data_IF_923120134387
#
_entry.id   IF_923120134387
#
_cell.length_a   1.000
_cell.length_b   1.000
_cell.length_c   1.000
_cell.angle_alpha   90.00
_cell.angle_beta   90.00
_cell.angle_gamma   90.00
#
_symmetry.space_group_name_H-M   'P 1'
#
loop_
_entity.id
_entity.type
_entity.pdbx_description
1 polymer ?
#
# COMPACT_ATOMS: atom_id res chain seq x y z
N UNK A 1 13.92 65.54 -6.59
CA UNK A 1 15.23 66.98 -6.41
C UNK A 1 15.67 66.10 -4.72
N UNK A 2 16.89 65.32 -4.66
CA UNK A 2 18.53 66.27 -5.02
C UNK A 2 19.48 64.89 -5.24
N UNK A 3 20.25 64.94 -5.27
CA UNK A 3 21.42 64.58 -6.53
C UNK A 3 22.28 63.92 -5.21
N UNK A 4 23.42 62.58 -5.40
CA UNK A 4 24.74 62.33 -5.07
C UNK A 4 25.53 62.40 -3.60
N UNK A 5 26.64 62.16 -3.38
CA UNK A 5 27.98 60.91 -4.43
C UNK A 5 28.06 60.09 -3.66
N UNK A 6 28.68 58.68 -4.30
CA UNK A 6 29.96 57.68 -4.16
C UNK A 6 31.83 58.47 -4.05
N UNK A 7 31.75 57.69 -3.22
CA UNK A 7 33.41 57.45 -4.01
C UNK A 7 33.69 55.71 -3.78
N UNK A 8 34.06 54.87 -4.88
CA UNK A 8 35.84 54.74 -5.17
C UNK A 8 37.01 54.32 -4.03
N UNK A 9 37.60 53.10 -4.34
CA UNK A 9 38.43 53.27 -5.11
C UNK A 9 38.59 51.22 -4.98
N UNK A 10 39.68 50.90 -5.99
CA UNK A 10 40.74 50.02 -5.71
C UNK A 10 40.91 48.71 -4.79
N UNK A 11 41.63 47.49 -5.73
CA UNK A 11 42.57 47.40 -6.95
C UNK A 11 42.60 45.32 -6.90
N UNK A 12 42.69 45.37 -7.60
CA UNK A 12 43.48 44.34 -8.49
C UNK A 12 44.29 43.57 -7.85
N UNK A 13 44.22 42.40 -8.99
CA UNK A 13 45.86 40.66 -9.01
C UNK A 13 45.63 39.98 -8.16
N UNK A 14 44.87 38.86 -8.52
CA UNK A 14 46.18 37.54 -9.52
C UNK A 14 47.07 37.07 -8.67
N UNK A 15 46.70 35.76 -8.21
CA UNK A 15 48.20 34.60 -8.80
C UNK A 15 48.23 33.32 -8.00
N UNK A 16 47.75 32.18 -8.75
CA UNK A 16 48.47 30.77 -8.34
C UNK A 16 48.25 30.15 -7.32
N UNK A 17 48.01 28.74 -7.87
CA UNK A 17 48.49 27.69 -7.98
C UNK A 17 48.92 26.41 -6.77
N UNK A 18 48.31 25.37 -7.37
CA UNK A 18 49.19 24.38 -6.23
C UNK A 18 48.32 23.07 -5.22
N UNK A 19 47.30 22.60 -6.54
CA UNK A 19 47.12 20.86 -5.51
C UNK A 19 48.39 19.98 -5.57
N UNK A 20 48.58 19.04 -5.09
CA UNK A 20 47.32 18.38 -3.90
C UNK A 20 48.03 17.51 -2.63
N UNK A 21 47.40 16.86 -1.95
CA UNK A 21 47.82 16.16 -1.09
C UNK A 21 46.33 15.72 -0.14
N UNK A 22 45.73 14.16 -0.42
CA UNK A 22 44.93 13.75 0.57
C UNK A 22 44.44 13.94 2.15
N UNK A 23 43.52 13.82 2.15
CA UNK A 23 42.37 13.67 3.57
C UNK A 23 41.28 12.90 3.15
N UNK A 24 40.88 11.76 3.90
CA UNK A 24 39.71 11.04 3.57
C UNK A 24 38.73 11.81 4.24
N UNK A 25 37.81 11.81 2.59
CA UNK A 25 36.21 12.34 3.25
C UNK A 25 35.56 11.61 3.88
N UNK A 26 35.44 12.39 5.24
CA UNK A 26 34.51 11.70 6.24
C UNK A 26 32.99 11.47 5.32
N UNK A 27 32.82 9.46 5.30
CA UNK A 27 31.38 9.10 5.21
C UNK A 27 30.20 9.99 5.78
N UNK A 28 29.82 10.95 5.30
CA UNK A 28 28.36 11.67 6.13
C UNK A 28 27.52 9.95 5.99
N UNK A 29 27.21 10.08 7.22
CA UNK A 29 26.65 9.44 8.23
C UNK A 29 25.38 8.90 7.74
N UNK A 30 24.58 8.67 6.66
CA UNK A 30 23.26 8.44 6.30
C UNK A 30 22.45 7.80 7.70
N UNK A 31 22.38 8.31 8.54
CA UNK A 31 21.69 7.68 9.73
C UNK A 31 20.39 7.04 9.11
N UNK A 32 20.80 5.53 8.82
CA UNK A 32 19.68 4.61 7.97
C UNK A 32 18.78 4.68 9.07
N UNK A 33 17.66 5.93 8.82
CA UNK A 33 16.71 5.53 9.75
C UNK A 33 15.87 4.26 9.60
N UNK A 34 16.62 3.26 10.68
CA UNK A 34 15.54 2.07 10.25
C UNK A 34 14.22 2.57 10.54
N UNK A 35 13.16 2.24 9.35
CA UNK A 35 12.25 2.48 9.27
C UNK A 35 11.93 0.99 10.52
N UNK A 36 10.48 0.98 11.11
CA UNK A 36 10.23 0.76 12.41
C UNK A 36 9.98 -1.01 11.79
N UNK A 37 10.00 -2.23 11.88
CA UNK A 37 9.95 -3.31 11.34
C UNK A 37 8.79 -3.81 10.68
N UNK A 38 8.31 -3.30 9.59
CA UNK A 38 7.05 -3.03 8.71
C UNK A 38 6.88 -4.58 8.12
N UNK A 39 5.48 -4.57 8.54
CA UNK A 39 4.99 -5.93 7.89
C UNK A 39 5.75 -5.90 6.86
N UNK A 40 7.06 -6.98 6.45
CA UNK A 40 7.34 -7.29 5.01
C UNK A 40 6.75 -8.18 4.41
N UNK A 41 5.33 -7.34 3.41
CA UNK A 41 4.55 -8.38 2.39
C UNK A 41 5.87 -9.08 1.64
N UNK A 42 5.76 -10.54 2.18
CA UNK A 42 6.37 -11.38 0.76
C UNK A 42 5.48 -11.71 -0.43
N UNK A 43 5.82 -11.88 -2.00
CA UNK A 43 5.01 -12.50 -2.89
C UNK A 43 5.17 -14.02 -2.58
N UNK A 44 3.75 -14.04 -3.28
CA UNK A 44 3.30 -15.37 -3.11
C UNK A 44 3.06 -16.44 -4.22
N UNK A 45 3.94 -17.83 -4.01
CA UNK A 45 3.93 -18.12 -5.52
C UNK A 45 2.31 -18.81 -6.05
N UNK A 46 2.32 -18.93 -6.83
CA UNK A 46 1.08 -20.01 -7.42
C UNK A 46 0.70 -20.98 -6.97
N UNK A 47 1.86 -21.37 -6.24
CA UNK A 47 1.57 -22.85 -5.89
C UNK A 47 0.90 -22.59 -4.65
N UNK A 48 1.57 -21.63 -3.67
CA UNK A 48 0.86 -21.45 -2.38
C UNK A 48 0.09 -20.77 -2.22
N UNK A 49 -0.70 -20.18 -3.06
CA UNK A 49 -1.42 -19.40 -3.73
C UNK A 49 -3.00 -19.92 -4.24
N UNK A 50 -2.76 -21.21 -4.64
CA UNK A 50 -3.34 -22.59 -4.73
C UNK A 50 -3.53 -23.04 -3.46
N UNK A 51 -2.68 -23.49 -2.66
CA UNK A 51 -3.45 -23.94 -1.42
C UNK A 51 -4.11 -23.17 -0.74
N UNK A 52 -3.91 -22.10 -0.50
CA UNK A 52 -4.96 -21.03 0.29
C UNK A 52 -6.52 -20.73 -0.55
N UNK A 53 -6.78 -21.35 -1.37
CA UNK A 53 -7.75 -21.50 -2.89
C UNK A 53 -8.19 -22.63 -2.52
N UNK A 54 -8.03 -23.74 -2.39
CA UNK A 54 -8.12 -25.18 -2.66
C UNK A 54 -8.84 -25.52 -1.30
N UNK A 55 -8.54 -25.37 -0.23
CA UNK A 55 -9.50 -25.14 1.02
C UNK A 55 -10.85 -24.76 1.49
N UNK A 56 -11.23 -24.16 0.06
CA UNK A 56 -12.80 -23.81 -0.52
C UNK A 56 -13.62 -24.94 -1.54
N UNK A 57 -12.40 -26.11 -2.32
CA UNK A 57 -13.01 -26.39 -3.51
C UNK A 57 -13.68 -27.66 -2.87
N UNK A 58 -13.14 -28.43 -1.71
CA UNK A 58 -14.09 -29.62 -0.77
C UNK A 58 -15.61 -29.65 -1.14
N UNK A 59 -16.39 -28.78 -1.82
CA UNK A 59 -17.56 -28.74 -1.37
C UNK A 59 -18.68 -30.19 -1.49
N UNK A 60 -18.83 -30.74 -0.71
CA UNK A 60 -19.94 -31.13 0.13
C UNK A 60 -20.92 -29.84 -0.11
N UNK A 61 -21.89 -29.73 -1.28
CA UNK A 61 -22.96 -28.92 -1.53
C UNK A 61 -23.71 -28.16 -0.51
N UNK A 62 -23.34 -27.71 0.76
CA UNK A 62 -24.82 -27.54 1.84
C UNK A 62 -24.17 -26.23 1.94
N UNK A 63 -23.27 -26.17 2.75
CA UNK A 63 -22.70 -25.28 4.04
C UNK A 63 -22.32 -23.93 2.66
N UNK A 64 -23.15 -22.79 3.08
CA UNK A 64 -22.93 -21.52 2.64
C UNK A 64 -21.80 -20.87 3.43
N UNK A 65 -20.90 -20.33 2.29
CA UNK A 65 -19.61 -19.94 3.46
C UNK A 65 -20.06 -18.39 4.60
N UNK A 66 -19.26 -18.63 5.74
CA UNK A 66 -20.34 -17.92 6.55
C UNK A 66 -20.08 -16.30 6.05
N UNK A 67 -21.18 -15.66 6.07
CA UNK A 67 -21.44 -13.84 5.75
C UNK A 67 -20.80 -13.06 6.68
N UNK A 68 -20.29 -11.91 6.32
CA UNK A 68 -19.74 -11.14 7.65
C UNK A 68 -21.18 -10.32 7.77
N UNK A 69 -21.25 -10.16 9.24
CA UNK A 69 -22.23 -8.87 9.89
C UNK A 69 -22.08 -7.58 9.39
N UNK A 70 -20.46 -7.14 9.54
CA UNK A 70 -20.18 -6.02 9.64
C UNK A 70 -19.23 -5.62 8.23
N UNK A 71 -19.55 -4.45 7.62
CA UNK A 71 -18.46 -3.84 6.88
C UNK A 71 -16.88 -4.10 7.24
N UNK A 72 -16.86 -4.20 8.43
CA UNK A 72 -15.06 -3.74 8.91
C UNK A 72 -14.56 -5.48 9.29
N UNK A 73 -15.67 -6.11 9.94
CA UNK A 73 -15.64 -7.51 10.44
C UNK A 73 -14.26 -7.95 9.71
N UNK A 74 -13.51 -8.37 9.95
CA UNK A 74 -12.38 -9.46 9.04
C UNK A 74 -13.30 -10.74 8.51
N UNK A 75 -12.77 -10.71 7.31
CA UNK A 75 -13.45 -12.30 6.85
C UNK A 75 -12.58 -13.09 5.65
N UNK A 76 -12.60 -14.73 5.69
CA UNK A 76 -11.40 -14.89 5.60
C UNK A 76 -11.44 -15.38 3.70
N UNK A 77 -12.50 -14.12 3.04
CA UNK A 77 -12.55 -14.35 1.62
C UNK A 77 -11.15 -14.84 1.11
N UNK A 78 -11.67 -15.12 -0.09
CA UNK A 78 -10.18 -15.40 -1.56
C UNK A 78 -10.69 -14.69 -2.38
N UNK A 79 -9.75 -14.44 -2.68
CA UNK A 79 -10.17 -13.14 -4.33
C UNK A 79 -9.49 -13.55 -5.56
N UNK A 80 -10.22 -13.19 -6.66
CA UNK A 80 -9.24 -14.27 -7.95
C UNK A 80 -8.87 -12.61 -8.55
N UNK A 81 -8.38 -12.35 -9.64
CA UNK A 81 -7.60 -11.38 -10.52
C UNK A 81 -8.69 -11.23 -11.12
N UNK A 82 -8.99 -9.86 -11.69
CA UNK A 82 -9.93 -9.22 -12.40
C UNK A 82 -11.86 -9.03 -11.55
N UNK A 83 -11.82 -9.63 -10.31
CA UNK A 83 -13.27 -9.40 -9.21
C UNK A 83 -13.39 -8.19 -8.93
N UNK A 84 -14.75 -8.42 -8.78
CA UNK A 84 -15.19 -6.72 -8.19
C UNK A 84 -15.46 -6.63 -6.52
N UNK A 85 -14.98 -5.46 -6.32
CA UNK A 85 -14.57 -5.43 -4.91
C UNK A 85 -15.39 -3.71 -4.39
N UNK A 86 -15.36 -4.01 -2.69
CA UNK A 86 -15.64 -2.87 -1.69
C UNK A 86 -14.43 -3.03 -1.15
N UNK A 87 -13.69 -1.55 -1.21
CA UNK A 87 -11.98 -1.58 -0.16
C UNK A 87 -12.53 -0.44 0.99
N UNK A 88 -12.02 -0.88 1.72
CA UNK A 88 -11.99 0.57 3.11
C UNK A 88 -10.86 1.16 2.82
N UNK A 89 -10.59 2.49 2.59
CA UNK A 89 -9.77 3.14 2.74
C UNK A 89 -8.98 3.72 3.84
N UNK A 90 -7.70 4.16 4.08
CA UNK A 90 -7.56 4.68 5.65
C UNK A 90 -8.43 6.03 6.44
N UNK A 91 -8.83 6.74 5.42
CA UNK A 91 -10.32 7.76 5.50
C UNK A 91 -11.51 7.43 6.25
N UNK A 92 -11.82 6.28 6.38
CA UNK A 92 -12.72 5.13 6.58
C UNK A 92 -13.85 4.62 5.69
N UNK A 93 -14.03 5.82 4.32
CA UNK A 93 -14.25 5.49 3.55
C UNK A 93 -14.52 4.33 2.43
N UNK A 94 -15.69 3.62 1.68
CA UNK A 94 -15.86 2.60 0.82
C UNK A 94 -15.88 2.77 -0.48
N UNK A 95 -15.05 2.44 -1.29
CA UNK A 95 -14.76 2.54 -3.00
C UNK A 95 -15.39 1.53 -3.56
N UNK A 96 -15.53 1.23 -4.75
CA UNK A 96 -15.63 0.24 -5.70
C UNK A 96 -13.96 0.04 -6.52
N UNK A 97 -13.28 -1.06 -6.33
CA UNK A 97 -12.42 -1.30 -6.59
C UNK A 97 -12.49 -3.07 -7.81
N UNK A 98 -11.19 -3.36 -8.14
CA UNK A 98 -10.88 -4.37 -8.69
C UNK A 98 -9.86 -5.20 -8.62
N UNK A 99 -9.82 -6.49 -7.87
CA UNK A 99 -8.42 -6.95 -8.16
C UNK A 99 -7.98 -6.98 -9.23
N UNK A 100 -6.02 -6.52 -8.97
CA UNK A 100 -5.40 -6.85 -9.93
C UNK A 100 -4.83 -7.75 -10.36
N UNK A 101 -4.26 -8.51 -11.68
CA UNK A 101 -3.72 -9.38 -11.88
C UNK A 101 -1.99 -9.30 -11.53
N UNK A 102 -2.34 -8.54 -10.61
CA UNK A 102 -0.45 -8.09 -9.76
C UNK A 102 -0.36 -9.51 -8.65
N UNK A 103 1.09 -9.99 -8.46
CA UNK A 103 1.48 -11.08 -7.10
C UNK A 103 0.79 -10.44 -6.20
N UNK A 104 -0.33 -11.01 -5.52
CA UNK A 104 -0.91 -11.70 -4.21
C UNK A 104 0.56 -11.39 -3.36
N UNK A 105 0.32 -10.90 -1.96
CA UNK A 105 1.39 -10.77 -1.16
C UNK A 105 0.92 -11.49 0.18
N UNK A 106 1.52 -12.21 1.30
CA UNK A 106 1.22 -12.86 2.07
C UNK A 106 2.14 -11.81 3.59
N UNK A 107 1.56 -11.37 4.43
CA UNK A 107 2.34 -11.30 5.73
C UNK A 107 1.34 -10.81 6.81
N UNK A 108 1.51 -10.58 7.94
CA UNK A 108 0.93 -10.65 8.60
C UNK A 108 -0.34 -9.57 8.65
N UNK A 109 -1.40 -9.76 9.31
CA UNK A 109 -2.75 -8.93 9.39
C UNK A 109 -3.35 -8.92 11.00
N UNK A 110 -4.32 -8.23 10.71
CA UNK A 110 -4.85 -7.65 12.11
C UNK A 110 -5.17 -8.86 13.17
N UNK A 111 -5.64 -9.77 12.56
CA UNK A 111 -5.64 -11.64 13.04
C UNK A 111 -4.27 -12.51 12.74
N UNK A 112 -3.92 -12.52 11.90
CA UNK A 112 -2.88 -13.81 12.16
C UNK A 112 -1.96 -13.29 10.49
N UNK A 113 -1.12 -14.35 9.88
CA UNK A 113 -0.54 -14.37 8.73
C UNK A 113 -1.93 -14.41 7.89
N UNK A 114 -1.72 -13.34 6.30
CA UNK A 114 -2.68 -13.64 5.77
C UNK A 114 -2.59 -12.94 4.26
N UNK A 115 -3.16 -12.64 3.68
CA UNK A 115 -3.20 -12.59 2.18
C UNK A 115 -3.56 -11.28 1.93
N UNK A 116 -2.51 -10.68 1.17
CA UNK A 116 -3.07 -9.15 0.39
C UNK A 116 -3.12 -9.08 -0.73
N UNK A 117 -3.77 -8.50 -1.26
CA UNK A 117 -4.36 -8.83 -2.92
C UNK A 117 -4.46 -7.15 -3.45
N UNK A 118 -3.66 -6.98 -4.37
CA UNK A 118 -3.46 -5.71 -5.48
C UNK A 118 -4.64 -5.16 -5.78
N UNK A 119 -5.45 -4.23 -5.65
CA UNK A 119 -6.55 -3.52 -5.97
C UNK A 119 -6.39 -2.57 -6.26
N UNK A 120 -6.63 -2.16 -7.81
CA UNK A 120 -6.99 -0.81 -8.43
C UNK A 120 -8.24 0.02 -8.21
N UNK A 121 -8.22 1.09 -7.55
CA UNK A 121 -9.70 2.10 -7.55
C UNK A 121 -8.95 3.50 -7.88
N UNK A 122 -10.40 4.37 -8.01
CA UNK A 122 -10.34 5.72 -7.93
C UNK A 122 -9.99 5.67 -9.34
N UNK A 123 -9.56 5.18 -10.81
CA UNK A 123 -9.46 5.17 -11.96
C UNK A 123 -7.83 4.26 -11.87
N UNK A 124 -6.93 4.73 -11.04
CA UNK A 124 -5.77 4.39 -11.41
C UNK A 124 -4.80 3.79 -10.44
N UNK A 125 -5.06 4.40 -9.24
CA UNK A 125 -4.92 4.07 -7.89
C UNK A 125 -4.74 2.63 -7.21
N UNK A 126 -3.34 2.01 -7.12
CA UNK A 126 -3.11 1.01 -6.63
C UNK A 126 -2.54 0.48 -5.55
N UNK A 127 -3.20 -0.42 -4.52
CA UNK A 127 -3.11 -0.67 -3.29
C UNK A 127 -3.46 -1.64 -2.67
N UNK A 128 -2.47 -2.54 -1.79
CA UNK A 128 -2.95 -4.03 -1.34
C UNK A 128 -3.59 -3.44 0.23
N UNK A 129 -4.58 -4.73 -0.17
CA UNK A 129 -5.82 -4.98 0.95
C UNK A 129 -5.62 -6.52 1.70
N UNK A 130 -5.63 -6.88 2.57
CA UNK A 130 -6.33 -7.73 3.47
C UNK A 130 -7.21 -7.96 4.32
N UNK A 131 -8.28 -9.29 3.65
CA UNK A 131 -9.44 -9.16 4.06
C UNK A 131 -9.43 -9.77 5.49
N UNK A 132 -8.90 -10.19 6.02
CA UNK A 132 -8.48 -10.31 7.56
C UNK A 132 -8.42 -8.82 8.34
N UNK A 133 -8.01 -7.63 7.56
CA UNK A 133 -7.85 -6.65 7.99
C UNK A 133 -9.51 -5.90 8.24
N UNK A 134 -10.17 -6.61 7.79
CA UNK A 134 -12.19 -5.65 7.36
C UNK A 134 -12.07 -4.91 6.06
N UNK A 135 -11.06 -4.55 5.39
CA UNK A 135 -10.82 -3.58 4.82
C UNK A 135 -11.21 -3.67 3.25
N UNK A 136 -11.01 -4.97 3.00
CA UNK A 136 -11.86 -5.38 1.30
C UNK A 136 -13.20 -6.58 1.67
N UNK A 137 -14.19 -6.47 1.02
CA UNK A 137 -15.09 -7.05 0.26
C UNK A 137 -15.20 -7.10 -0.92
N UNK A 138 -15.71 -8.71 -1.27
CA UNK A 138 -16.36 -8.86 -2.24
C UNK A 138 -17.63 -7.91 -2.80
N UNK A 139 -17.94 -7.62 -4.31
CA UNK A 139 -19.24 -7.10 -4.52
C UNK A 139 -20.19 -8.43 -4.33
N UNK A 140 -20.96 -8.76 -3.70
CA UNK A 140 -21.97 -9.59 -3.46
C UNK A 140 -23.42 -8.48 -3.35
N UNK A 141 -23.94 -9.37 -3.34
CA UNK A 141 -25.74 -8.61 -3.09
C UNK A 141 -25.50 -8.35 -1.27
N UNK A 142 -25.23 -9.28 -0.55
CA UNK A 142 -25.18 -9.23 0.92
C UNK A 142 -24.30 -7.78 1.38
N UNK A 143 -22.98 -8.22 0.78
CA UNK A 143 -21.96 -6.94 0.96
C UNK A 143 -22.45 -5.28 0.71
N UNK A 144 -23.43 -5.45 -0.61
CA UNK A 144 -23.97 -4.23 -1.15
C UNK A 144 -25.40 -3.96 0.28
N UNK A 145 -26.08 -4.70 0.33
CA UNK A 145 -27.26 -4.85 0.93
C UNK A 145 -26.19 -3.57 2.90
N UNK A 146 -24.94 -4.45 3.15
CA UNK A 146 -24.55 -3.85 4.22
C UNK A 146 -24.06 -2.53 4.05
N UNK A 147 -23.48 -1.76 2.94
CA UNK A 147 -23.41 -0.60 2.62
C UNK A 147 -23.94 0.29 2.27
N UNK A 148 -25.47 -0.20 1.54
CA UNK A 148 -26.65 0.66 1.83
C UNK A 148 -26.92 0.91 3.09
N UNK A 149 -27.22 0.01 4.11
CA UNK A 149 -27.09 -0.13 5.48
C UNK A 149 -26.62 1.37 6.24
N UNK A 150 -25.33 0.95 5.81
CA UNK A 150 -23.98 2.28 6.62
C UNK A 150 -24.26 3.47 5.31
N UNK A 151 -24.80 3.75 4.64
CA UNK A 151 -24.73 4.73 3.41
C UNK A 151 -23.50 5.48 2.57
N UNK A 152 -23.25 4.16 2.41
CA UNK A 152 -22.20 4.16 1.09
C UNK A 152 -22.60 3.73 -0.08
N UNK A 153 -23.40 3.49 -0.12
CA UNK A 153 -24.45 3.38 -1.78
C UNK A 153 -26.25 3.63 -1.55
#
# INVERSE_FOLDING_TARGET
>A
MTVTPSPRRSSRLSKTSTSPLHGPSSPRSQSRRSSPPGNKLRPVSPEELAEWQEGDQDSDATLSEPQPSELDEPWPFTFRPGESVWIRTAGGNWYPGKVSGQTTRKGQTREREGLYYPVVFCDKLRKYFAPLNGEIKPDTLHVRGLLKLAGWL
#
